data_IF_136103995550
#
_entry.id   IF_136103995550
#
_cell.length_a   1.000
_cell.length_b   1.000
_cell.length_c   1.000
_cell.angle_alpha   90.00
_cell.angle_beta   90.00
_cell.angle_gamma   90.00
#
_symmetry.space_group_name_H-M   'P 1'
#
loop_
_entity.id
_entity.type
_entity.pdbx_description
1 polymer ?
#
# COMPACT_ATOMS: atom_id res chain seq x y z
N UNK A 1 -2.17 1.36 11.92
CA UNK A 1 -3.16 0.97 12.74
C UNK A 1 -3.68 -0.39 12.01
N UNK A 2 -4.55 -1.12 13.36
CA UNK A 2 -5.08 -2.60 13.79
C UNK A 2 -6.15 -2.56 14.20
N UNK A 3 -7.43 -2.60 13.10
CA UNK A 3 -8.48 -2.85 13.11
C UNK A 3 -9.12 -4.55 13.98
N UNK A 4 -9.15 -4.81 15.20
CA UNK A 4 -10.19 -6.07 15.22
C UNK A 4 -10.98 -5.98 16.39
N UNK A 5 -11.48 -7.03 16.39
CA UNK A 5 -12.56 -7.28 17.28
C UNK A 5 -11.88 -7.49 18.78
N UNK A 6 -10.81 -7.94 18.85
CA UNK A 6 -9.96 -8.16 19.53
C UNK A 6 -8.19 -7.65 19.28
N UNK A 7 -7.63 -7.14 19.74
CA UNK A 7 -6.49 -6.89 19.48
C UNK A 7 -5.07 -7.90 19.48
N UNK A 8 -5.76 -8.53 20.91
CA UNK A 8 -4.68 -9.37 21.60
C UNK A 8 -4.45 -10.39 20.71
N UNK A 9 -5.83 -10.89 19.78
CA UNK A 9 -6.05 -12.21 18.98
C UNK A 9 -5.84 -11.75 17.44
N UNK A 10 -5.82 -10.58 16.70
CA UNK A 10 -5.30 -10.20 15.54
C UNK A 10 -4.63 -10.83 14.64
N UNK A 11 -3.44 -11.31 14.89
CA UNK A 11 -2.45 -12.11 14.50
C UNK A 11 -2.57 -13.31 14.36
N UNK A 12 -4.30 -14.27 14.61
CA UNK A 12 -4.40 -15.40 14.57
C UNK A 12 -5.54 -15.36 13.60
N UNK A 13 -6.25 -14.61 13.14
CA UNK A 13 -7.45 -14.59 12.32
C UNK A 13 -6.57 -14.05 10.76
N UNK A 14 -7.35 -14.67 9.57
CA UNK A 14 -6.96 -13.79 8.14
C UNK A 14 -6.73 -12.83 8.18
N UNK A 15 -6.11 -11.86 7.60
CA UNK A 15 -5.46 -9.80 7.71
C UNK A 15 -5.90 -9.16 6.59
N UNK A 16 -6.50 -8.52 6.10
CA UNK A 16 -6.14 -7.64 4.97
C UNK A 16 -5.04 -6.61 5.45
N UNK A 17 -4.27 -6.10 4.36
CA UNK A 17 -3.54 -5.21 4.98
C UNK A 17 -3.67 -3.88 3.47
N UNK A 18 -3.45 -2.93 4.18
CA UNK A 18 -3.71 -1.98 3.20
C UNK A 18 -2.34 -0.98 3.30
N UNK A 19 -2.15 -0.65 2.30
CA UNK A 19 -1.24 0.54 2.39
C UNK A 19 -1.18 1.61 1.48
N UNK A 20 -1.19 2.90 1.94
CA UNK A 20 -1.44 3.85 1.01
C UNK A 20 -0.28 5.31 1.08
N UNK A 21 -0.52 6.06 -0.04
CA UNK A 21 1.01 7.16 -0.47
C UNK A 21 2.08 6.33 -0.35
N UNK A 22 2.56 5.84 -1.13
CA UNK A 22 3.54 4.93 -1.49
C UNK A 22 4.10 6.45 -2.12
N UNK A 23 3.66 6.77 -3.55
CA UNK A 23 3.86 7.95 -4.07
C UNK A 23 3.58 9.22 -3.13
N UNK A 24 4.34 10.29 -3.11
CA UNK A 24 4.57 11.43 -2.31
C UNK A 24 3.45 11.91 -2.60
N UNK A 25 2.84 12.53 -4.24
CA UNK A 25 2.12 13.36 -4.91
C UNK A 25 0.59 12.59 -4.73
N UNK A 26 0.13 11.71 -4.39
CA UNK A 26 -0.92 11.15 -4.04
C UNK A 26 -1.93 10.76 -3.22
N UNK A 27 -2.11 12.46 -2.57
CA UNK A 27 -2.42 12.77 -1.25
C UNK A 27 -3.68 12.28 -0.92
N UNK A 28 -4.93 11.95 -1.86
CA UNK A 28 -6.03 11.19 -1.49
C UNK A 28 -6.06 9.72 -1.00
N UNK A 29 -4.70 9.15 -1.04
CA UNK A 29 -4.71 7.79 -0.20
C UNK A 29 -4.51 7.81 1.45
N UNK A 30 -3.75 9.09 1.26
CA UNK A 30 -3.35 9.62 2.94
C UNK A 30 -5.12 9.49 3.76
N UNK A 31 -6.06 10.82 2.73
CA UNK A 31 -7.31 11.09 3.64
C UNK A 31 -8.27 9.91 3.56
N UNK A 32 -8.27 9.42 2.75
CA UNK A 32 -8.79 7.74 2.21
C UNK A 32 -8.50 6.88 3.69
N UNK A 33 -7.05 6.61 3.65
CA UNK A 33 -6.79 5.83 4.62
C UNK A 33 -7.51 6.29 6.25
N UNK A 34 -7.67 7.37 6.38
CA UNK A 34 -8.07 7.94 8.07
C UNK A 34 -9.44 8.22 7.88
N UNK A 35 -10.22 8.30 6.45
CA UNK A 35 -11.83 8.19 6.60
C UNK A 35 -12.38 6.58 6.54
N UNK A 36 -11.58 5.86 6.00
CA UNK A 36 -11.94 4.62 6.25
C UNK A 36 -12.01 3.61 7.26
N UNK A 37 -10.95 4.30 8.42
CA UNK A 37 -10.48 3.46 9.83
C UNK A 37 -11.88 4.17 10.49
N UNK A 38 -12.52 5.87 10.38
CA UNK A 38 -13.05 6.32 11.18
C UNK A 38 -14.32 5.80 10.57
N UNK A 39 -14.89 5.42 9.64
CA UNK A 39 -16.39 4.56 8.89
C UNK A 39 -16.18 3.36 9.47
N UNK A 40 -15.38 2.43 10.05
CA UNK A 40 -15.28 1.70 10.22
C UNK A 40 -15.61 1.22 11.88
N UNK A 41 -14.88 2.46 12.38
CA UNK A 41 -15.28 2.57 14.04
C UNK A 41 -16.57 3.32 14.11
N UNK A 42 -17.20 3.93 13.36
CA UNK A 42 -18.28 4.85 13.49
C UNK A 42 -19.38 4.03 13.49
N UNK A 43 -19.13 3.04 12.74
CA UNK A 43 -20.38 2.33 11.99
C UNK A 43 -20.33 0.50 12.63
N UNK A 44 -19.31 0.22 13.46
CA UNK A 44 -18.97 -1.03 14.00
C UNK A 44 -20.12 -1.81 14.68
N UNK A 45 -21.23 -1.01 15.93
CA UNK A 45 -21.93 -1.18 16.68
C UNK A 45 -23.52 -1.37 15.52
N UNK A 46 -23.82 -0.64 14.51
CA UNK A 46 -24.54 -0.38 14.18
C UNK A 46 -24.99 -1.24 12.69
N UNK A 47 -24.02 -1.42 12.12
CA UNK A 47 -23.69 -2.15 10.63
C UNK A 47 -23.25 -4.11 11.25
N UNK A 48 -24.08 -4.84 10.97
CA UNK A 48 -23.61 -5.89 11.31
C UNK A 48 -22.72 -6.74 10.52
N UNK A 49 -22.50 -6.68 9.46
CA UNK A 49 -21.90 -6.44 8.56
C UNK A 49 -20.24 -6.75 8.60
N UNK A 50 -19.91 -5.45 9.01
CA UNK A 50 -18.98 -4.84 9.76
C UNK A 50 -17.80 -5.43 10.98
N UNK A 51 -19.22 -5.29 11.50
CA UNK A 51 -18.89 -6.27 13.03
C UNK A 51 -18.58 -7.51 12.72
N UNK A 52 -19.34 -8.67 11.56
CA UNK A 52 -18.93 -9.60 11.58
C UNK A 52 -17.48 -9.39 10.66
N UNK A 53 -17.70 -8.94 9.67
CA UNK A 53 -15.62 -8.70 9.74
C UNK A 53 -14.92 -8.97 10.31
N UNK A 54 -14.82 -8.05 11.13
CA UNK A 54 -14.15 -7.59 12.45
C UNK A 54 -13.80 -8.60 13.28
N UNK A 55 -15.09 -9.21 13.43
CA UNK A 55 -15.19 -10.58 14.26
C UNK A 55 -14.71 -11.98 13.69
N UNK A 56 -13.80 -12.12 12.25
CA UNK A 56 -13.72 -12.77 11.70
C UNK A 56 -12.58 -13.05 10.95
N UNK A 57 -11.68 -11.75 10.80
CA UNK A 57 -10.96 -10.80 10.11
C UNK A 57 -10.10 -9.78 10.84
N UNK A 58 -9.00 -9.53 10.54
CA UNK A 58 -8.23 -8.64 10.83
C UNK A 58 -7.99 -7.34 9.51
N UNK A 59 -7.91 -6.34 10.08
CA UNK A 59 -7.66 -4.71 8.79
C UNK A 59 -6.11 -4.39 9.49
N UNK A 60 -5.07 -4.61 8.93
CA UNK A 60 -3.77 -3.83 9.32
C UNK A 60 -3.67 -2.79 7.71
N UNK A 61 -3.09 -1.38 8.24
CA UNK A 61 -3.49 -0.15 7.39
C UNK A 61 -1.84 0.68 8.15
N UNK A 62 -1.49 1.05 6.60
CA UNK A 62 -0.48 1.61 6.41
C UNK A 62 -1.15 3.25 5.62
N UNK A 63 -1.19 4.34 6.84
CA UNK A 63 -2.01 5.32 5.98
C UNK A 63 -1.12 6.48 5.17
N UNK A 64 0.35 6.34 5.58
CA UNK A 64 1.25 6.85 4.92
C UNK A 64 2.91 5.99 4.76
N UNK A 65 3.06 5.28 3.64
CA UNK A 65 4.25 4.54 3.38
C UNK A 65 5.18 5.30 3.30
N UNK A 66 4.83 6.61 2.91
CA UNK A 66 6.01 7.66 2.22
C UNK A 66 5.75 9.08 3.31
N UNK A 67 6.06 8.97 4.62
CA UNK A 67 5.67 10.37 4.85
C UNK A 67 6.49 11.59 4.90
N UNK A 68 7.79 11.23 4.45
CA UNK A 68 8.85 12.31 4.15
C UNK A 68 8.47 12.80 2.81
N UNK A 69 7.82 12.44 1.76
CA UNK A 69 7.67 12.56 0.53
C UNK A 69 6.71 13.26 0.72
N UNK A 70 5.77 12.52 1.15
CA UNK A 70 4.41 13.42 1.90
C UNK A 70 4.35 14.83 2.31
N UNK A 71 5.04 15.14 2.79
CA UNK A 71 5.03 16.25 4.12
C UNK A 71 6.11 17.32 2.72
N UNK A 72 6.71 17.00 2.02
CA UNK A 72 8.01 17.46 0.94
C UNK A 72 6.38 18.34 0.02
N UNK A 73 6.02 17.26 -0.57
CA UNK A 73 4.40 17.39 -1.85
C UNK A 73 4.01 18.31 -1.42
N UNK A 74 3.78 18.58 -0.50
CA UNK A 74 2.29 19.06 0.52
C UNK A 74 3.22 20.65 0.35
N UNK A 75 4.25 20.95 1.39
CA UNK A 75 4.93 21.54 1.50
C UNK A 75 5.67 22.67 0.44
N UNK A 76 6.71 22.11 -0.92
CA UNK A 76 7.14 22.33 -1.31
C UNK A 76 7.26 22.07 -2.73
N UNK A 77 6.61 20.97 -3.13
CA UNK A 77 6.55 20.75 -4.71
C UNK A 77 5.59 19.67 -4.78
N UNK A 78 4.10 20.13 -4.74
CA UNK A 78 3.23 19.28 -4.74
C UNK A 78 2.94 17.88 -6.01
N UNK A 79 4.00 18.49 -6.71
CA UNK A 79 4.44 17.21 -7.59
C UNK A 79 5.55 16.04 -7.51
N UNK A 80 5.76 16.09 -6.45
CA UNK A 80 6.99 15.29 -6.07
C UNK A 80 6.41 13.67 -6.02
N UNK A 81 7.42 12.91 -6.09
CA UNK A 81 6.60 11.49 -6.16
C UNK A 81 7.87 10.72 -5.09
N UNK A 82 8.67 10.94 -5.21
CA UNK A 82 10.12 9.56 -4.49
C UNK A 82 9.78 10.22 -3.38
N UNK A 83 10.56 9.00 -2.27
CA UNK A 83 10.88 9.69 -0.79
C UNK A 83 11.91 11.13 -0.83
N UNK A 84 12.54 11.17 0.40
CA UNK A 84 12.94 11.86 0.18
C UNK A 84 14.69 11.53 0.58
N UNK A 85 14.86 10.37 0.56
CA UNK A 85 16.35 10.64 0.47
C UNK A 85 17.37 11.16 -0.37
N UNK A 86 18.71 11.54 0.12
CA UNK A 86 19.33 12.46 -0.61
C UNK A 86 20.69 11.07 -0.97
N UNK A 87 20.75 11.18 -2.19
CA UNK A 87 21.67 10.43 -2.84
C UNK A 87 23.30 11.07 -3.01
N UNK A 88 23.97 10.01 -3.10
CA UNK A 88 25.24 10.45 -3.42
C UNK A 88 26.33 11.23 -4.32
N UNK A 89 24.94 11.63 -5.10
CA UNK A 89 25.09 12.88 -6.20
C UNK A 89 24.36 13.76 -5.94
N UNK A 90 24.21 13.79 -4.81
CA UNK A 90 23.09 15.26 -4.40
C UNK A 90 22.30 15.56 -4.77
N UNK A 91 21.32 14.56 -5.71
CA UNK A 91 19.94 14.46 -5.99
C UNK A 91 19.14 13.81 -4.65
N UNK A 92 17.99 14.08 -4.69
CA UNK A 92 16.77 13.54 -4.36
C UNK A 92 15.79 12.61 -4.73
N UNK A 93 15.68 11.72 -3.46
CA UNK A 93 14.25 10.95 -3.57
C UNK A 93 14.83 9.52 -4.27
N UNK A 94 13.78 8.41 -4.11
CA UNK A 94 13.96 7.36 -4.35
C UNK A 94 12.23 6.91 -5.31
N UNK A 95 12.11 6.23 -6.13
CA UNK A 95 10.85 5.78 -6.25
C UNK A 95 10.52 4.34 -5.45
N UNK A 96 9.93 4.43 -4.13
CA UNK A 96 9.40 3.46 -3.52
C UNK A 96 8.68 1.99 -4.07
N UNK A 97 7.47 2.98 -5.20
CA UNK A 97 7.19 1.40 -5.76
C UNK A 97 7.87 1.27 -7.35
N UNK A 98 9.42 1.28 -7.22
CA UNK A 98 10.28 0.59 -7.70
C UNK A 98 11.30 0.19 -7.00
N UNK A 99 11.38 -0.17 -5.66
CA UNK A 99 12.39 -0.48 -4.70
C UNK A 99 12.30 -1.80 -4.30
N UNK A 100 11.30 -2.56 -4.71
CA UNK A 100 10.61 -4.00 -4.35
C UNK A 100 11.76 -5.07 -4.96
N UNK A 101 12.35 -6.28 -4.69
CA UNK A 101 12.75 -6.93 -5.64
C UNK A 101 12.20 -7.76 -7.26
N UNK A 102 10.67 -7.54 -7.05
CA UNK A 102 10.05 -8.16 -8.33
C UNK A 102 9.99 -7.17 -9.41
N UNK A 103 10.83 -7.54 -10.40
CA UNK A 103 10.65 -6.08 -11.35
C UNK A 103 12.00 -4.98 -10.73
N UNK A 104 12.83 -5.15 -10.07
CA UNK A 104 13.39 -3.95 -9.92
C UNK A 104 14.78 -4.14 -11.27
N UNK A 105 14.85 -2.90 -11.65
CA UNK A 105 15.85 -2.64 -12.71
C UNK A 105 16.69 -1.40 -12.07
N UNK A 106 18.18 -1.20 -12.07
CA UNK A 106 19.27 -0.84 -11.88
C UNK A 106 19.35 0.35 -12.65
N UNK A 107 19.20 1.66 -12.96
CA UNK A 107 19.52 2.46 -13.44
C UNK A 107 20.21 3.73 -12.51
N UNK A 108 21.10 4.23 -13.28
CA UNK A 108 21.90 5.33 -12.66
C UNK A 108 21.78 6.53 -12.75
N UNK A 109 20.04 6.85 -13.61
CA UNK A 109 19.62 8.18 -13.40
C UNK A 109 18.71 8.56 -12.18
N UNK A 110 19.92 9.02 -11.17
CA UNK A 110 18.96 9.01 -9.40
C UNK A 110 18.10 10.82 -9.77
N UNK A 111 17.97 11.47 -10.93
CA UNK A 111 16.79 12.49 -11.23
C UNK A 111 15.76 11.88 -11.75
N UNK A 112 15.63 10.81 -12.06
CA UNK A 112 14.79 10.02 -12.73
C UNK A 112 13.40 10.00 -11.13
N UNK A 113 11.84 10.32 -11.92
CA UNK A 113 10.88 9.56 -11.18
C UNK A 113 10.66 8.28 -10.60
N UNK A 114 11.19 7.79 -11.33
CA UNK A 114 11.47 6.36 -11.28
C UNK A 114 12.47 5.52 -11.12
N UNK A 115 13.47 6.28 -10.25
CA UNK A 115 14.69 5.64 -10.25
C UNK A 115 14.35 4.89 -8.79
N UNK A 116 14.40 3.57 -9.27
CA UNK A 116 14.34 2.54 -7.90
C UNK A 116 15.32 2.34 -6.35
N UNK A 117 16.37 3.02 -6.95
CA UNK A 117 17.32 3.13 -5.61
C UNK A 117 18.53 2.21 -5.86
N UNK A 118 19.62 1.89 -5.28
CA UNK A 118 20.69 1.22 -5.73
C UNK A 118 20.40 -0.23 -5.74
N UNK A 119 19.49 -0.90 -4.73
CA UNK A 119 19.33 -2.56 -5.02
C UNK A 119 18.11 -2.45 -4.24
N UNK A 120 17.13 -3.42 -4.55
CA UNK A 120 16.12 -4.12 -3.69
C UNK A 120 15.88 -3.53 -2.14
N UNK A 121 15.11 -2.42 -1.63
CA UNK A 121 14.67 -2.52 -0.20
C UNK A 121 15.86 -1.91 0.44
N UNK A 122 16.68 -0.87 -0.05
CA UNK A 122 17.94 -0.08 0.17
C UNK A 122 16.76 1.17 1.32
N UNK A 123 15.53 1.40 0.60
CA UNK A 123 14.99 2.47 1.52
C UNK A 123 14.34 1.69 2.68
N UNK A 124 14.43 2.67 3.94
CA UNK A 124 13.84 2.10 5.01
C UNK A 124 12.31 2.04 5.37
N UNK A 125 11.74 2.64 4.22
CA UNK A 125 9.79 2.95 4.31
C UNK A 125 9.66 1.37 3.56
N UNK A 126 10.50 0.81 2.02
CA UNK A 126 10.34 -0.47 1.92
C UNK A 126 10.52 -1.27 2.52
N UNK A 127 11.95 -1.61 3.53
CA UNK A 127 12.21 -2.49 4.17
C UNK A 127 10.88 -2.52 5.72
N UNK A 128 10.30 -1.51 5.86
CA UNK A 128 9.04 -1.46 6.99
C UNK A 128 8.15 -2.05 6.52
N UNK A 129 7.68 -2.21 5.57
CA UNK A 129 6.56 -2.45 5.01
C UNK A 129 6.97 -4.03 4.63
N UNK A 130 8.41 -4.33 4.06
CA UNK A 130 8.84 -6.25 4.08
C UNK A 130 8.31 -6.39 5.22
N UNK A 131 9.10 -6.15 6.53
CA UNK A 131 9.46 -6.77 7.46
C UNK A 131 8.46 -6.84 8.23
N UNK A 132 6.75 -5.76 8.35
CA UNK A 132 5.86 -5.92 8.62
C UNK A 132 5.23 -6.93 8.27
N UNK A 133 5.01 -7.52 6.95
CA UNK A 133 4.73 -8.92 6.04
C UNK A 133 5.20 -9.84 6.82
N UNK A 134 6.09 -9.87 6.58
CA UNK A 134 6.78 -11.10 6.85
C UNK A 134 6.76 -11.25 8.41
N UNK A 135 6.82 -10.18 9.26
CA UNK A 135 5.56 -10.52 10.77
C UNK A 135 4.94 -11.06 11.22
N UNK A 136 3.71 -11.05 9.81
CA UNK A 136 2.23 -11.15 9.99
C UNK A 136 1.67 -12.25 9.02
N UNK A 137 2.19 -13.48 8.99
CA UNK A 137 2.11 -14.45 8.36
C UNK A 137 0.58 -14.45 7.82
N UNK A 138 0.18 -14.32 8.57
CA UNK A 138 -1.83 -14.26 8.85
C UNK A 138 -2.36 -13.05 7.83
N UNK A 139 -1.47 -12.43 7.03
CA UNK A 139 -1.85 -11.68 5.82
C UNK A 139 -2.18 -11.98 4.84
N UNK A 140 -3.47 -12.21 4.09
CA UNK A 140 -4.01 -12.99 2.77
C UNK A 140 -4.38 -12.43 1.88
N UNK A 141 -4.48 -11.15 2.01
CA UNK A 141 -4.57 -10.04 1.12
C UNK A 141 -4.38 -8.87 1.09
N UNK A 142 -3.51 -8.12 0.52
CA UNK A 142 -2.52 -7.22 0.57
C UNK A 142 -3.34 -6.02 -0.58
N UNK A 143 -3.34 -4.80 -0.28
CA UNK A 143 -3.59 -3.77 -1.63
C UNK A 143 -3.00 -2.58 -1.28
N UNK A 144 -2.16 -1.96 -2.30
CA UNK A 144 -1.36 -0.89 -2.20
C UNK A 144 -2.31 0.24 -3.08
N UNK A 145 -3.01 1.38 -2.39
CA UNK A 145 -4.04 1.85 -2.75
C UNK A 145 -2.82 3.46 -3.28
N UNK A 146 -3.33 3.13 -4.36
CA UNK A 146 -2.75 4.77 -5.41
C UNK A 146 -3.71 5.67 -6.34
N UNK A 147 -3.34 7.41 -6.31
CA UNK A 147 -4.08 7.78 -7.15
C UNK A 147 -4.00 8.19 -8.71
N UNK A 148 -5.23 8.39 -9.51
CA UNK A 148 -5.76 7.90 -10.53
C UNK A 148 -5.37 6.83 -11.50
N UNK A 149 -6.01 6.47 -12.53
CA UNK A 149 -6.24 5.66 -13.54
C UNK A 149 -7.36 4.90 -13.41
N UNK A 150 -8.40 4.35 -12.21
CA UNK A 150 -9.47 4.01 -12.25
C UNK A 150 -9.64 2.64 -12.26
N UNK A 151 -8.31 2.15 -11.93
CA UNK A 151 -7.52 0.47 -12.50
C UNK A 151 -7.74 -0.56 -10.87
N UNK A 152 -7.48 -1.39 -11.22
CA UNK A 152 -6.83 -2.61 -10.54
C UNK A 152 -6.13 -3.56 -11.27
N UNK A 153 -4.55 -3.81 -10.55
CA UNK A 153 -3.76 -4.41 -10.88
C UNK A 153 -3.49 -5.35 -10.00
N UNK A 154 -3.40 -6.80 -10.57
CA UNK A 154 -3.47 -8.16 -9.66
C UNK A 154 -1.60 -8.28 -10.19
N UNK A 155 -1.32 -8.50 -8.74
CA UNK A 155 0.56 -8.57 -8.63
C UNK A 155 0.94 -9.38 -9.31
N UNK A 156 -0.19 -10.16 -10.73
CA UNK A 156 1.26 -11.22 -11.36
C UNK A 156 1.62 -10.39 -12.31
N UNK A 157 0.65 -9.05 -13.01
CA UNK A 157 0.88 -8.77 -14.50
C UNK A 157 2.33 -8.14 -14.97
N UNK A 158 3.23 -8.53 -14.26
CA UNK A 158 4.47 -7.63 -14.37
C UNK A 158 5.47 -8.69 -15.66
N UNK A 159 5.16 -9.53 -15.74
CA UNK A 159 6.12 -10.77 -16.56
C UNK A 159 5.88 -11.86 -17.10
N UNK A 160 4.89 -11.62 -17.26
CA UNK A 160 3.61 -12.95 -17.69
C UNK A 160 4.50 -14.42 -17.04
N UNK A 161 5.32 -15.04 -16.08
CA UNK A 161 5.66 -15.68 -15.58
C UNK A 161 4.38 -15.94 -14.40
N UNK A 162 3.88 -17.39 -15.85
CA UNK A 162 3.02 -18.20 -15.00
C UNK A 162 3.35 -18.73 -13.58
N UNK A 163 3.93 -18.42 -12.91
CA UNK A 163 3.63 -19.09 -11.47
C UNK A 163 3.23 -18.80 -10.29
N UNK A 164 2.17 -17.81 -10.82
CA UNK A 164 1.08 -17.53 -9.60
C UNK A 164 -0.34 -18.07 -10.42
N UNK A 165 -1.16 -18.47 -9.18
CA UNK A 165 -2.35 -18.68 -9.69
C UNK A 165 -3.58 -17.18 -9.74
N UNK A 166 -3.51 -16.52 -10.69
CA UNK A 166 -4.37 -15.13 -10.43
C UNK A 166 -5.78 -15.24 -10.46
N UNK A 167 -6.32 -16.62 -10.60
CA UNK A 167 -7.47 -16.39 -10.69
C UNK A 167 -8.52 -15.84 -9.84
N UNK A 168 -8.33 -16.03 -8.32
CA UNK A 168 -8.71 -15.68 -6.89
C UNK A 168 -8.62 -14.41 -6.78
N UNK A 169 -7.66 -13.34 -7.60
CA UNK A 169 -6.73 -12.16 -7.52
C UNK A 169 -8.15 -11.58 -8.71
N UNK A 170 -7.86 -12.17 -9.70
CA UNK A 170 -9.07 -11.51 -10.91
C UNK A 170 -10.67 -11.51 -10.72
N UNK A 171 -10.82 -12.31 -9.83
CA UNK A 171 -12.19 -12.38 -9.06
C UNK A 171 -12.26 -11.00 -7.99
N UNK A 172 -11.73 -11.06 -7.48
CA UNK A 172 -11.85 -10.37 -6.25
C UNK A 172 -11.36 -8.61 -6.77
N UNK A 173 -10.43 -8.77 -7.83
CA UNK A 173 -10.36 -6.88 -8.40
C UNK A 173 -11.83 -6.93 -9.00
N UNK A 174 -12.46 -7.89 -9.89
CA UNK A 174 -13.93 -7.60 -10.76
C UNK A 174 -14.93 -6.92 -9.59
N UNK A 175 -14.79 -7.99 -8.18
CA UNK A 175 -15.70 -7.87 -7.44
C UNK A 175 -16.26 -6.09 -6.93
N UNK A 176 -14.73 -5.78 -6.48
CA UNK A 176 -14.19 -4.66 -6.27
C UNK A 176 -14.50 -3.50 -7.32
N UNK A 177 -14.77 -3.85 -8.11
CA UNK A 177 -14.54 -2.97 -9.41
C UNK A 177 -16.17 -2.63 -9.62
N UNK A 178 -16.53 -3.91 -9.81
CA UNK A 178 -18.31 -3.77 -9.68
C UNK A 178 -19.09 -2.91 -8.24
N UNK A 179 -17.95 -3.19 -7.08
CA UNK A 179 -19.35 -2.58 -5.78
C UNK A 179 -19.07 -0.90 -5.72
N UNK A 180 -18.00 -0.86 -6.52
CA UNK A 180 -17.38 0.64 -6.68
C UNK A 180 -18.62 1.36 -7.55
N UNK A 181 -18.77 0.59 -8.68
CA UNK A 181 -19.48 1.66 -9.62
C UNK A 181 -20.81 1.16 -9.40
N UNK A 182 -21.50 1.01 -8.12
CA UNK A 182 -22.82 0.78 -7.26
C UNK A 182 -23.08 2.46 -6.58
N UNK A 183 -22.34 3.22 -6.29
CA UNK A 183 -22.18 4.08 -5.77
C UNK A 183 -22.25 5.03 -6.71
#
# INVERSE_FOLDING_TARGET
ITLAKDIKTANTKPALFFFFSIHAREWIGHELAIEFAIYILKNLETDPTLKNYLNESTVYMVPCANPDGYEYSRNHFSFWRKNRKQNADGTYGVDLNRNFPIGFTKTTNTSSNVYGGTEPFCEPETRALRDFVLAHPNITIALDYHSQGNVFFPAHDFRHEDTIDTTDMNILCANMAEEIRKI
#
